data_IF_329528452454
#
_entry.id   IF_329528452454
#
_cell.length_a   1.000
_cell.length_b   1.000
_cell.length_c   1.000
_cell.angle_alpha   90.00
_cell.angle_beta   90.00
_cell.angle_gamma   90.00
#
_symmetry.space_group_name_H-M   'P 1'
#
loop_
_entity.id
_entity.type
_entity.pdbx_description
1 polymer ?
#
# COMPACT_ATOMS: atom_id res chain seq x y z
N UNK A 1 -19.61 -0.74 -9.44
CA UNK A 1 -18.05 -1.22 -8.42
C UNK A 1 -17.13 -0.43 -9.34
N UNK A 2 -16.49 0.03 -7.99
CA UNK A 2 -14.80 1.00 -8.00
C UNK A 2 -14.02 0.68 -9.80
N UNK A 3 -13.65 1.65 -10.36
CA UNK A 3 -13.28 0.93 -11.32
C UNK A 3 -11.62 1.01 -11.22
N UNK A 4 -11.38 1.75 -10.47
CA UNK A 4 -9.94 1.79 -9.70
C UNK A 4 -9.56 0.94 -8.64
N UNK A 5 -9.07 1.02 -7.81
CA UNK A 5 -8.31 0.30 -6.55
C UNK A 5 -10.21 0.05 -5.73
N UNK A 6 -10.17 -1.38 -5.56
CA UNK A 6 -11.30 -1.36 -5.04
C UNK A 6 -11.34 -1.10 -3.28
N UNK A 7 -10.25 -0.57 -2.87
CA UNK A 7 -10.09 0.14 -1.50
C UNK A 7 -10.31 1.49 -1.74
N UNK A 8 -10.14 2.75 -2.57
CA UNK A 8 -10.34 3.70 -2.93
C UNK A 8 -11.47 3.65 -1.89
N UNK A 9 -12.40 3.48 -1.82
CA UNK A 9 -14.03 4.57 -1.36
C UNK A 9 -13.48 4.56 0.73
N UNK A 10 -12.51 3.61 0.83
CA UNK A 10 -12.01 3.28 2.42
C UNK A 10 -10.57 3.38 2.74
N UNK A 11 -9.83 3.54 1.86
CA UNK A 11 -8.92 4.42 1.96
C UNK A 11 -8.34 5.45 2.40
N UNK A 12 -7.59 5.93 3.35
CA UNK A 12 -7.35 7.06 4.10
C UNK A 12 -6.32 7.69 3.03
N UNK A 13 -5.58 6.99 2.04
CA UNK A 13 -4.16 7.40 1.51
C UNK A 13 -4.83 7.54 0.13
N UNK A 14 -5.82 7.40 -0.47
CA UNK A 14 -6.88 8.03 -1.75
C UNK A 14 -6.05 8.77 -2.32
N UNK A 15 -5.35 8.83 -3.38
CA UNK A 15 -5.09 9.59 -4.71
C UNK A 15 -6.20 9.24 -5.82
N UNK A 16 -6.40 9.83 -6.74
CA UNK A 16 -6.56 10.17 -8.27
C UNK A 16 -6.30 9.23 -8.80
N UNK A 17 -5.01 8.46 -8.83
CA UNK A 17 -4.54 6.98 -9.44
C UNK A 17 -5.56 5.73 -8.86
N UNK A 18 -6.06 5.93 -7.41
CA UNK A 18 -6.41 4.99 -6.95
C UNK A 18 -7.89 5.13 -7.42
N UNK A 19 -8.73 5.84 -8.02
CA UNK A 19 -10.09 5.66 -8.70
C UNK A 19 -9.88 5.59 -9.77
N UNK A 20 -9.14 5.76 -10.82
CA UNK A 20 -8.82 5.59 -12.04
C UNK A 20 -8.42 4.29 -12.47
N UNK A 21 -7.45 3.96 -11.66
CA UNK A 21 -6.78 2.78 -12.33
C UNK A 21 -6.41 1.90 -10.71
N UNK A 22 -6.42 0.39 -11.53
CA UNK A 22 -6.05 -0.86 -11.06
C UNK A 22 -4.42 -0.83 -10.76
N UNK A 23 -4.43 -1.17 -8.98
CA UNK A 23 -2.85 -1.12 -8.53
C UNK A 23 -2.51 -2.69 -9.06
N UNK A 24 -1.25 -3.06 -9.59
CA UNK A 24 -0.47 -4.23 -9.93
C UNK A 24 0.01 -4.94 -8.96
N UNK A 25 -0.21 -5.92 -9.03
CA UNK A 25 0.36 -6.78 -7.70
C UNK A 25 1.88 -6.66 -7.59
N UNK A 26 2.69 -6.01 -6.58
CA UNK A 26 3.82 -6.12 -7.16
C UNK A 26 4.93 -6.49 -5.22
N UNK A 27 5.63 -7.34 -5.30
CA UNK A 27 6.57 -7.67 -4.63
C UNK A 27 7.38 -6.60 -4.08
N UNK A 28 7.29 -5.98 -2.76
CA UNK A 28 7.85 -4.67 -2.14
C UNK A 28 8.53 -5.18 -1.21
N UNK A 29 8.88 -6.74 -0.52
CA UNK A 29 9.75 -7.15 0.45
C UNK A 29 9.73 -8.72 0.07
N UNK A 30 10.88 -9.23 0.93
CA UNK A 30 10.45 -10.83 0.93
C UNK A 30 9.46 -11.53 1.47
N UNK A 31 8.75 -12.43 1.10
CA UNK A 31 7.31 -12.95 1.04
C UNK A 31 6.75 -11.57 1.15
N UNK A 32 6.42 -10.26 0.79
CA UNK A 32 5.23 -9.44 0.90
C UNK A 32 4.74 -8.94 -0.49
N UNK A 33 3.99 -9.00 -1.00
CA UNK A 33 3.81 -8.63 -1.94
C UNK A 33 1.93 -7.64 -1.89
N UNK A 34 2.16 -6.56 -2.85
CA UNK A 34 1.01 -5.85 -2.16
C UNK A 34 0.70 -5.30 -3.79
N UNK A 35 -1.12 -4.96 -3.81
CA UNK A 35 -1.27 -3.96 -4.78
C UNK A 35 -1.85 -2.67 -4.22
N UNK A 36 -0.98 -1.73 -3.97
CA UNK A 36 -1.50 -1.08 -3.37
C UNK A 36 -0.41 0.59 -4.27
N UNK A 37 -1.01 1.85 -5.21
CA UNK A 37 -0.03 2.17 -5.30
C UNK A 37 1.10 3.09 -5.00
N UNK A 38 0.38 3.44 -3.67
CA UNK A 38 1.35 4.13 -2.76
C UNK A 38 1.97 3.32 -1.12
N UNK A 39 2.25 1.45 -1.80
CA UNK A 39 2.99 1.09 -0.83
C UNK A 39 4.20 1.37 -0.19
N UNK A 40 4.98 1.76 -1.27
CA UNK A 40 6.26 2.40 -0.51
C UNK A 40 6.74 3.43 0.14
N UNK A 41 6.11 4.61 0.04
CA UNK A 41 5.74 5.86 0.51
C UNK A 41 4.81 5.39 2.12
N UNK A 42 4.35 4.53 2.42
CA UNK A 42 3.57 4.47 3.53
C UNK A 42 3.81 2.80 3.91
N UNK A 43 4.97 2.02 3.67
CA UNK A 43 5.44 1.09 4.26
C UNK A 43 7.01 1.81 5.35
N UNK A 44 7.37 2.68 4.31
CA UNK A 44 8.92 2.96 5.39
C UNK A 44 8.45 3.77 7.02
N UNK A 45 7.10 4.18 7.09
CA UNK A 45 6.86 4.50 9.09
C UNK A 45 6.27 3.31 9.99
N UNK A 46 6.31 1.82 9.25
CA UNK A 46 6.68 0.96 10.30
C UNK A 46 7.15 0.18 10.06
N UNK A 47 8.26 0.08 9.57
CA UNK A 47 9.71 -0.98 9.92
C UNK A 47 10.83 -0.37 10.58
N UNK A 48 10.81 0.65 10.58
CA UNK A 48 11.71 1.50 11.92
C UNK A 48 10.92 1.19 13.47
N UNK A 49 10.14 1.26 13.06
CA UNK A 49 9.26 0.64 14.41
C UNK A 49 9.63 -0.90 15.10
N UNK A 50 9.19 -1.64 13.82
CA UNK A 50 9.40 -2.88 14.28
C UNK A 50 10.66 -3.63 14.80
N UNK A 51 11.89 -3.06 14.35
CA UNK A 51 13.50 -3.07 14.67
C UNK A 51 13.89 -2.58 16.42
N UNK A 52 12.90 -1.79 16.72
CA UNK A 52 13.28 -1.36 18.02
C UNK A 52 12.18 -2.36 19.56
N UNK A 53 11.59 -3.26 19.40
CA UNK A 53 10.87 -3.60 19.63
C UNK A 53 11.27 -5.96 19.63
N UNK A 54 12.41 -5.66 19.63
CA UNK A 54 13.35 -7.30 19.79
C UNK A 54 14.58 -7.12 20.42
N UNK A 55 14.10 -6.65 21.94
CA UNK A 55 14.97 -6.82 22.84
C UNK A 55 14.32 -6.95 23.96
#
# INVERSE_FOLDING_TARGET
>A
PPTGCRFHPRCPYTEDICKRELPELRKIKENHWVACHRAESINDAKESLHLNLRN
#
